data_IF_374960306506
#
_entry.id   IF_374960306506
#
_cell.length_a   1.000
_cell.length_b   1.000
_cell.length_c   1.000
_cell.angle_alpha   90.00
_cell.angle_beta   90.00
_cell.angle_gamma   90.00
#
_symmetry.space_group_name_H-M   'P 1'
#
loop_
_entity.id
_entity.type
_entity.pdbx_description
1 polymer ?
#
# COMPACT_ATOMS: atom_id res chain seq x y z
N UNK A 1 7.55 41.42 -27.26
CA UNK A 1 8.09 40.09 -26.02
C UNK A 1 6.90 39.03 -25.99
N UNK A 2 7.57 37.90 -25.98
CA UNK A 2 6.62 36.83 -25.75
C UNK A 2 5.83 36.77 -24.48
N UNK A 3 4.74 36.61 -24.32
CA UNK A 3 3.87 35.73 -23.62
C UNK A 3 4.68 35.66 -22.01
N UNK A 4 4.56 36.32 -21.12
CA UNK A 4 5.05 35.62 -19.45
C UNK A 4 4.21 34.74 -19.29
N UNK A 5 4.51 33.28 -19.96
CA UNK A 5 3.75 32.34 -18.87
C UNK A 5 3.72 32.45 -17.42
N UNK A 6 2.78 32.63 -16.97
CA UNK A 6 2.57 32.81 -15.14
C UNK A 6 2.29 31.16 -14.92
N UNK A 7 2.80 30.35 -14.60
CA UNK A 7 3.21 29.16 -14.18
C UNK A 7 2.30 29.44 -12.16
N UNK A 8 0.87 29.19 -12.63
CA UNK A 8 0.52 28.68 -10.89
C UNK A 8 1.19 27.57 -10.29
N UNK A 9 1.91 28.16 -8.98
CA UNK A 9 2.33 27.37 -7.99
C UNK A 9 1.93 26.37 -7.94
N UNK A 10 1.35 24.97 -7.96
CA UNK A 10 0.27 24.00 -7.58
C UNK A 10 0.26 23.84 -6.49
N UNK A 11 -0.59 23.52 -5.52
CA UNK A 11 -1.06 23.75 -4.43
C UNK A 11 -0.23 22.06 -3.82
N UNK A 12 0.00 22.19 -2.07
CA UNK A 12 0.29 21.18 -1.07
C UNK A 12 -1.25 20.31 -1.85
N UNK A 13 -2.14 19.89 -1.32
CA UNK A 13 -3.60 19.17 -1.90
C UNK A 13 -3.30 19.07 -2.98
N UNK A 14 -3.16 19.47 -4.23
CA UNK A 14 -2.69 19.13 -5.94
C UNK A 14 -2.01 17.54 -6.15
N UNK A 15 -0.67 17.69 -5.05
CA UNK A 15 0.74 16.87 -4.83
C UNK A 15 -0.36 15.46 -3.49
N UNK A 16 -0.99 15.59 -3.18
CA UNK A 16 -1.19 14.79 -2.10
C UNK A 16 -2.61 13.61 -3.24
N UNK A 17 -3.42 14.38 -3.60
CA UNK A 17 -4.16 13.50 -4.70
C UNK A 17 -3.20 13.11 -5.42
N UNK A 18 -2.34 13.59 -6.73
CA UNK A 18 -1.58 12.55 -7.39
C UNK A 18 -0.86 11.76 -6.73
N UNK A 19 -0.67 11.63 -5.18
CA UNK A 19 0.04 10.27 -4.70
C UNK A 19 -0.97 9.47 -4.55
N UNK A 20 -2.18 9.83 -3.97
CA UNK A 20 -3.24 9.15 -3.70
C UNK A 20 -3.59 8.16 -5.22
N UNK A 21 -3.86 8.75 -6.23
CA UNK A 21 -4.07 8.13 -7.50
C UNK A 21 -2.93 7.01 -7.87
N UNK A 22 -1.34 7.51 -7.69
CA UNK A 22 -0.46 6.81 -8.32
C UNK A 22 -0.45 5.45 -6.92
N UNK A 23 -0.61 5.53 -5.98
CA UNK A 23 -0.66 4.63 -4.95
C UNK A 23 -1.93 3.57 -5.28
N UNK A 24 -3.00 4.10 -5.83
CA UNK A 24 -4.04 3.11 -6.09
C UNK A 24 -3.74 2.29 -7.37
N UNK A 25 -3.51 3.28 -8.63
CA UNK A 25 -2.94 2.73 -9.72
C UNK A 25 -1.92 1.69 -9.60
N UNK A 26 -1.04 1.70 -8.47
CA UNK A 26 0.30 0.25 -8.33
C UNK A 26 -0.37 -0.79 -7.70
N UNK A 27 -1.91 -0.50 -6.94
CA UNK A 27 -2.26 -1.91 -5.99
C UNK A 27 -2.92 -2.15 -7.00
N UNK A 28 -4.28 -1.55 -8.18
CA UNK A 28 -4.10 -2.06 -9.37
C UNK A 28 -3.85 -2.91 -10.20
N UNK A 29 -2.62 -2.20 -10.31
CA UNK A 29 -1.92 -2.66 -11.77
C UNK A 29 -1.31 -4.18 -11.38
N UNK A 30 -0.62 -3.97 -9.73
CA UNK A 30 -0.59 -5.27 -8.91
C UNK A 30 -1.40 -6.27 -8.84
N UNK A 31 -2.25 -6.49 -8.32
CA UNK A 31 -3.79 -7.33 -8.32
C UNK A 31 -4.23 -7.80 -10.15
N UNK A 32 -3.79 -6.93 -11.24
CA UNK A 32 -4.58 -7.26 -12.36
C UNK A 32 -3.33 -8.47 -12.72
N UNK A 33 -1.93 -7.73 -12.62
CA UNK A 33 -1.17 -8.50 -13.31
C UNK A 33 -0.80 -9.75 -12.60
N UNK A 34 -1.18 -9.88 -10.86
CA UNK A 34 -0.86 -11.27 -10.63
C UNK A 34 -2.51 -11.99 -10.55
N UNK A 35 -3.18 -11.46 -11.15
CA UNK A 35 -4.88 -12.07 -10.55
C UNK A 35 -4.53 -12.47 -8.97
N UNK A 36 -5.03 -12.12 -8.03
CA UNK A 36 -4.76 -11.61 -6.91
C UNK A 36 -6.18 -11.02 -6.39
N UNK A 37 -6.54 -12.23 -6.11
CA UNK A 37 -8.13 -12.45 -5.58
C UNK A 37 -8.64 -13.22 -3.87
N UNK A 38 -7.37 -13.03 -3.67
CA UNK A 38 -7.11 -12.80 -1.66
C UNK A 38 -5.88 -12.54 -1.05
N UNK A 39 -5.89 -12.01 0.37
CA UNK A 39 -5.28 -11.72 0.78
C UNK A 39 -4.02 -12.61 1.39
N UNK A 40 -4.16 -13.91 1.35
CA UNK A 40 -2.98 -14.80 1.16
C UNK A 40 -1.79 -14.77 -0.20
N UNK A 41 -2.88 -14.89 -0.91
CA UNK A 41 -2.09 -14.55 -2.35
C UNK A 41 -1.49 -13.33 -2.17
N UNK A 42 -1.97 -12.11 -1.74
CA UNK A 42 -1.12 -11.11 -1.68
C UNK A 42 0.29 -10.94 -0.18
N UNK A 43 -0.46 -11.67 0.40
CA UNK A 43 0.73 -12.03 1.43
C UNK A 43 2.22 -13.21 1.02
N UNK A 44 1.80 -13.96 0.30
CA UNK A 44 2.93 -14.99 -0.09
C UNK A 44 3.65 -14.19 -1.11
N UNK A 45 2.74 -13.21 -2.11
CA UNK A 45 3.59 -12.31 -2.83
C UNK A 45 4.63 -11.58 -2.06
N UNK A 46 4.38 -11.17 -0.95
CA UNK A 46 4.87 -9.87 -0.63
C UNK A 46 6.01 -11.00 0.29
N UNK A 47 5.97 -12.06 0.78
CA UNK A 47 7.03 -12.82 1.30
C UNK A 47 8.08 -13.48 0.15
N UNK A 48 7.78 -13.34 -1.00
CA UNK A 48 8.53 -13.66 -1.95
C UNK A 48 9.41 -12.14 -2.47
N UNK A 49 8.78 -11.14 -2.43
CA UNK A 49 9.79 -10.11 -2.46
C UNK A 49 10.75 -9.65 -1.31
N UNK A 50 10.10 -9.97 -0.02
CA UNK A 50 10.98 -10.01 0.98
C UNK A 50 12.32 -10.55 0.92
N UNK A 51 11.84 -11.99 0.65
CA UNK A 51 12.83 -13.11 0.03
C UNK A 51 13.87 -12.33 -1.25
N UNK A 52 13.41 -12.06 -2.45
CA UNK A 52 14.44 -11.96 -3.09
C UNK A 52 14.81 -10.06 -2.86
N UNK A 53 14.24 -9.27 -1.84
CA UNK A 53 15.41 -8.37 -1.42
C UNK A 53 16.75 -8.28 -0.51
N UNK A 54 16.26 -9.46 0.00
CA UNK A 54 17.11 -9.52 1.60
C UNK A 54 18.73 -10.11 1.06
N UNK A 55 18.94 -10.85 -0.54
CA UNK A 55 20.25 -10.45 -0.39
C UNK A 55 21.08 -9.66 -1.39
N UNK A 56 20.09 -9.20 -1.95
CA UNK A 56 20.40 -7.87 -2.17
C UNK A 56 20.81 -6.87 -1.66
N UNK A 57 19.97 -6.76 -0.45
CA UNK A 57 20.73 -5.77 0.66
C UNK A 57 22.13 -6.10 1.18
N UNK A 58 22.20 -7.48 1.59
CA UNK A 58 23.36 -8.30 1.78
C UNK A 58 24.49 -7.91 0.74
N UNK A 59 24.49 -8.09 -0.32
CA UNK A 59 25.33 -7.91 -1.65
C UNK A 59 25.70 -6.06 -1.69
N UNK A 60 24.87 -5.10 -1.24
CA UNK A 60 25.15 -3.84 -1.22
C UNK A 60 26.05 -3.29 0.12
N UNK A 61 25.61 -4.11 1.01
CA UNK A 61 26.81 -3.96 2.33
C UNK A 61 27.64 -4.30 2.16
N UNK A 62 28.42 -5.79 1.68
CA UNK A 62 29.73 -6.07 1.10
C UNK A 62 29.87 -4.91 0.03
N UNK A 63 29.87 -4.81 -1.03
CA UNK A 63 30.32 -3.93 -1.65
C UNK A 63 30.38 -2.37 -0.69
N UNK A 64 29.43 -2.13 -0.41
CA UNK A 64 29.92 -0.63 0.16
C UNK A 64 31.06 -0.89 1.15
N UNK A 65 31.37 -1.91 1.83
CA UNK A 65 32.64 -2.56 2.80
C UNK A 65 33.67 -2.06 1.86
N UNK A 66 33.34 -2.55 0.70
CA UNK A 66 34.90 -2.98 -0.14
C UNK A 66 34.79 -1.30 -1.01
N UNK A 67 33.89 -0.28 -1.53
CA UNK A 67 34.01 1.08 -1.63
C UNK A 67 34.48 1.60 -1.01
N UNK A 68 34.46 1.99 0.41
CA UNK A 68 35.22 2.35 1.84
C UNK A 68 36.50 2.57 1.95
N UNK A 69 36.75 1.31 1.55
CA UNK A 69 38.40 0.84 1.47
C UNK A 69 39.03 0.91 -0.23
N UNK A 70 38.32 1.24 -0.37
CA UNK A 70 39.20 1.58 -2.51
C UNK A 70 39.34 3.18 -2.30
N UNK A 71 40.92 3.23 -3.08
CA UNK A 71 41.63 4.14 -2.81
C UNK A 71 41.90 4.51 -4.44
N UNK A 72 42.06 3.28 -5.37
CA UNK A 72 41.74 4.03 -6.95
C UNK A 72 40.43 4.08 -7.66
N UNK A 73 40.57 5.31 -8.11
CA UNK A 73 39.38 6.00 -8.45
C UNK A 73 38.58 5.49 -9.37
N UNK A 74 39.23 4.57 -10.68
CA UNK A 74 39.11 3.67 -11.52
C UNK A 74 37.81 2.44 -10.82
N UNK A 75 38.39 1.58 -9.83
CA UNK A 75 37.92 0.72 -9.51
C UNK A 75 36.58 1.67 -8.20
N UNK A 76 36.86 2.90 -7.71
CA UNK A 76 35.79 3.10 -6.46
C UNK A 76 34.76 3.99 -7.91
N UNK A 77 34.64 4.28 -8.81
CA UNK A 77 33.44 4.82 -9.78
C UNK A 77 32.79 3.45 -10.31
N UNK A 78 33.53 2.26 -10.74
CA UNK A 78 32.68 0.67 -10.61
C UNK A 78 32.21 0.35 -9.97
N UNK A 79 32.82 0.54 -8.60
CA UNK A 79 31.65 -0.44 -6.81
C UNK A 79 30.67 1.20 -6.44
N UNK A 80 30.47 2.42 -7.35
CA UNK A 80 29.36 3.52 -7.20
C UNK A 80 28.78 2.96 -8.23
N UNK A 81 28.73 2.56 -9.39
CA UNK A 81 27.91 2.47 -10.32
C UNK A 81 26.78 0.81 -9.97
N UNK A 82 28.17 0.04 -9.32
CA UNK A 82 27.51 -1.40 -9.26
C UNK A 82 26.48 -0.78 -7.85
N UNK A 83 26.75 0.10 -6.76
CA UNK A 83 26.12 0.69 -5.40
C UNK A 83 24.53 1.19 -6.02
N UNK A 84 24.83 2.20 -6.70
CA UNK A 84 23.64 2.47 -7.56
C UNK A 84 22.65 1.73 -7.96
N UNK A 85 23.22 0.74 -9.10
CA UNK A 85 22.17 -0.14 -9.57
C UNK A 85 21.59 -0.89 -8.41
N UNK A 86 22.66 -1.79 -7.72
CA UNK A 86 22.19 -2.36 -6.31
C UNK A 86 20.67 -1.53 -5.53
N UNK A 87 20.54 -0.21 -5.45
CA UNK A 87 19.83 0.63 -4.97
C UNK A 87 18.64 0.79 -5.65
N UNK A 88 18.98 0.92 -6.44
CA UNK A 88 17.81 0.97 -7.47
C UNK A 88 16.90 -0.33 -7.72
N UNK A 89 17.52 -1.07 -7.35
CA UNK A 89 16.29 -2.84 -7.82
C UNK A 89 16.31 -3.17 -6.52
N UNK A 90 17.02 -2.69 -5.43
CA UNK A 90 16.06 -2.57 -3.76
C UNK A 90 14.63 -2.28 -3.77
N UNK A 91 15.39 -0.76 -4.71
CA UNK A 91 14.05 0.41 -4.15
C UNK A 91 12.97 -0.34 -4.84
N UNK A 92 12.96 -0.54 -6.32
CA UNK A 92 11.87 -1.25 -6.74
C UNK A 92 11.06 -2.29 -6.38
N UNK A 93 11.99 -3.32 -5.35
CA UNK A 93 10.83 -4.44 -5.13
C UNK A 93 10.75 -3.77 -3.56
N UNK A 94 11.24 -2.87 -2.67
CA UNK A 94 10.49 -2.40 -1.60
C UNK A 94 9.29 -2.16 -2.28
N UNK A 95 9.04 -0.44 -3.17
CA UNK A 95 7.99 -0.64 -3.55
C UNK A 95 6.62 -1.28 -4.30
N UNK A 96 7.09 -2.10 -4.26
CA UNK A 96 6.32 -3.72 -4.69
C UNK A 96 5.94 -4.58 -3.10
N UNK A 97 6.67 -4.16 -2.12
CA UNK A 97 6.77 -5.09 -0.88
C UNK A 97 5.21 -4.12 -0.02
N UNK A 98 5.29 -2.60 -0.40
CA UNK A 98 4.79 -1.42 -0.14
C UNK A 98 3.20 -1.38 -0.38
N UNK A 99 3.33 -2.19 -1.76
CA UNK A 99 2.10 -1.87 -2.14
C UNK A 99 1.42 -3.61 -2.19
N UNK A 100 2.07 -4.27 -1.81
CA UNK A 100 1.42 -5.47 -1.01
C UNK A 100 0.65 -5.06 0.15
N UNK A 101 1.40 -4.45 1.17
CA UNK A 101 0.97 -4.04 2.87
C UNK A 101 -0.26 -3.39 2.57
N UNK A 102 -0.21 -2.35 1.55
CA UNK A 102 -1.28 -1.35 0.75
C UNK A 102 -2.81 -1.80 1.09
N UNK A 103 -2.49 -3.13 0.10
CA UNK A 103 -3.35 -3.82 -0.37
C UNK A 103 -3.58 -4.84 0.77
N UNK A 104 -3.55 -5.64 1.63
CA UNK A 104 -3.69 -6.02 2.72
C UNK A 104 -3.82 -5.35 3.26
N UNK A 105 -4.15 -4.24 4.19
CA UNK A 105 -4.71 -2.97 5.06
C UNK A 105 -5.74 -2.51 4.57
N UNK A 106 -6.06 -2.53 3.16
CA UNK A 106 -7.28 -1.88 2.69
C UNK A 106 -8.01 -3.27 2.84
N UNK A 107 -8.28 -4.24 2.68
CA UNK A 107 -8.78 -5.42 2.67
C UNK A 107 -8.75 -5.47 4.03
N UNK A 108 -8.04 -5.85 5.12
CA UNK A 108 -8.43 -5.78 6.75
C UNK A 108 -9.38 -4.60 7.05
N UNK A 109 -9.39 -3.77 6.99
CA UNK A 109 -9.97 -2.21 6.65
C UNK A 109 -11.60 -2.47 6.40
N UNK A 110 -11.35 -3.28 4.95
CA UNK A 110 -12.74 -3.42 4.37
C UNK A 110 -13.93 -4.35 5.13
N UNK A 111 -12.84 -5.42 5.52
CA UNK A 111 -13.99 -6.74 6.37
C UNK A 111 -14.28 -6.28 8.07
N UNK A 112 -13.23 -4.97 8.49
CA UNK A 112 -14.12 -4.40 9.62
C UNK A 112 -15.35 -3.31 9.08
N UNK A 113 -15.22 -2.92 8.49
CA UNK A 113 -16.08 -1.98 8.07
C UNK A 113 -17.47 -3.05 7.53
N UNK A 114 -17.63 -4.43 6.91
CA UNK A 114 -18.38 -5.08 6.66
C UNK A 114 -18.92 -5.68 8.10
N UNK A 115 -18.40 -6.16 9.11
CA UNK A 115 -18.30 -6.79 10.03
C UNK A 115 -19.16 -5.29 11.19
N UNK A 116 -19.30 -4.30 11.08
CA UNK A 116 -19.45 -3.01 11.88
C UNK A 116 -20.83 -2.80 11.39
N UNK A 117 -21.32 -2.95 10.21
CA UNK A 117 -22.29 -2.69 9.11
C UNK A 117 -23.26 -3.87 9.46
N UNK A 118 -23.17 -5.34 9.47
CA UNK A 118 -23.49 -6.72 9.45
C UNK A 118 -24.37 -6.24 11.21
N UNK A 119 -23.41 -5.49 11.99
CA UNK A 119 -23.91 -5.44 13.66
C UNK A 119 -24.96 -4.54 13.69
N UNK A 120 -24.91 -3.42 13.49
CA UNK A 120 -25.70 -2.14 13.10
C UNK A 120 -27.10 -2.73 12.40
N UNK A 121 -27.17 -3.44 11.20
CA UNK A 121 -28.20 -4.07 10.80
C UNK A 121 -28.76 -4.86 11.45
N UNK A 122 -28.62 -6.12 11.93
CA UNK A 122 -28.59 -6.69 13.35
C UNK A 122 -29.89 -6.18 14.63
N UNK A 123 -29.19 -5.17 14.54
CA UNK A 123 -29.09 -4.15 16.03
C UNK A 123 -30.80 -3.97 15.93
N UNK A 124 -30.70 -2.97 14.71
CA UNK A 124 -32.09 -2.38 14.15
C UNK A 124 -33.23 -3.34 13.94
N UNK A 125 -32.58 -4.43 13.52
CA UNK A 125 -33.96 -5.65 13.05
C UNK A 125 -34.51 -6.13 14.54
N UNK A 126 -33.79 -6.19 15.72
CA UNK A 126 -34.05 -6.64 17.16
C UNK A 126 -34.70 -5.51 17.65
N UNK A 127 -33.85 -4.19 17.42
CA UNK A 127 -34.75 -2.95 17.95
C UNK A 127 -36.46 -3.29 17.64
N UNK A 128 -36.13 -3.05 15.81
CA UNK A 128 -37.86 -2.70 15.19
C UNK A 128 -38.90 -3.84 15.76
N UNK A 129 -38.57 -5.08 16.12
CA UNK A 129 -39.49 -6.00 16.66
C UNK A 129 -39.61 -6.25 17.99
N UNK A 130 -38.31 -5.53 18.87
CA UNK A 130 -39.15 -5.45 20.27
C UNK A 130 -40.26 -3.84 20.36
N UNK A 131 -39.79 -2.67 19.02
CA UNK A 131 -40.81 -2.01 19.32
C UNK A 131 -42.35 -2.37 19.04
N UNK A 132 -42.44 -3.46 17.82
CA UNK A 132 -43.24 -3.96 17.13
C UNK A 132 -43.95 -5.08 18.11
N UNK A 133 -43.54 -5.56 19.19
CA UNK A 133 -43.93 -6.19 20.26
C UNK A 133 -44.87 -5.24 21.04
N UNK A 134 -44.33 -4.13 21.50
CA UNK A 134 -44.58 -3.19 22.94
C UNK A 134 -45.30 -2.30 21.77
N UNK A 135 -45.83 -2.47 20.61
CA UNK A 135 -47.17 -1.31 19.98
C UNK A 135 -48.24 -2.36 20.39
N UNK A 136 -47.90 -3.76 20.25
CA UNK A 136 -48.80 -4.62 20.04
C UNK A 136 -49.61 -5.20 21.61
N UNK A 137 -48.78 -5.20 22.33
CA UNK A 137 -48.88 -4.80 23.73
C UNK A 137 -49.47 -3.73 24.34
N UNK A 138 -49.45 -2.59 23.60
CA UNK A 138 -50.17 -1.75 24.19
C UNK A 138 -52.05 -1.32 23.22
N UNK A 139 -52.03 -1.97 22.59
CA UNK A 139 -53.05 -2.36 21.64
C UNK A 139 -54.29 -3.30 22.06
N UNK A 140 -53.40 -3.96 22.99
CA UNK A 140 -54.26 -5.07 23.31
C UNK A 140 -55.39 -4.80 25.06
N UNK A 141 -54.75 -3.53 25.54
CA UNK A 141 -54.68 -3.21 26.85
C UNK A 141 -56.43 -2.10 26.29
N UNK A 142 -56.27 -1.88 25.53
CA UNK A 142 -57.88 -0.59 25.06
C UNK A 142 -58.92 -1.62 24.47
#
# INVERSE_FOLDING_TARGET
MPPKIHYEKRTKEYYQEIDKFNKLADEMSLICTYNLNSKEAVQNLRIKYIEEVTPLKAEREKIRQIYKKTTNETDRSFLEYKLNNLTKDINKINSKIQTCKRIITKAEKGEKEAILIKNRVAENQLNNELEGLKNKDKKRIR
#
